data_IF_131532293134
#
_entry.id   IF_131532293134
#
_cell.length_a   1.000
_cell.length_b   1.000
_cell.length_c   1.000
_cell.angle_alpha   90.00
_cell.angle_beta   90.00
_cell.angle_gamma   90.00
#
_symmetry.space_group_name_H-M   'P 1'
#
loop_
_entity.id
_entity.type
_entity.pdbx_description
1 polymer ?
#
# COMPACT_ATOMS: atom_id res chain seq x y z
N UNK A 1 11.42 -10.57 -7.06
CA UNK A 1 10.07 -9.04 -6.84
C UNK A 1 10.58 -8.74 -5.48
N UNK A 2 10.97 -6.95 -5.64
CA UNK A 2 11.19 -6.18 -4.66
C UNK A 2 10.74 -6.53 -3.06
N UNK A 3 11.63 -7.22 -2.22
CA UNK A 3 10.88 -7.28 -0.73
C UNK A 3 10.53 -6.43 -0.03
N UNK A 4 10.93 -5.28 0.08
CA UNK A 4 9.77 -4.22 0.18
C UNK A 4 8.25 -4.28 -0.40
N UNK A 5 8.06 -4.40 -1.13
CA UNK A 5 6.90 -4.62 -1.94
C UNK A 5 5.38 -5.27 -1.52
N UNK A 6 6.31 -6.88 -0.89
CA UNK A 6 5.77 -7.71 -0.99
C UNK A 6 4.78 -7.22 0.67
N UNK A 7 5.85 -6.56 1.75
CA UNK A 7 5.05 -6.10 2.87
C UNK A 7 4.58 -5.31 2.83
N UNK A 8 4.67 -4.27 2.14
CA UNK A 8 3.03 -3.06 1.86
C UNK A 8 2.01 -3.65 1.39
N UNK A 9 2.63 -4.86 0.79
CA UNK A 9 0.72 -5.72 0.24
C UNK A 9 0.45 -6.63 1.74
N UNK A 10 1.22 -6.93 2.39
CA UNK A 10 0.66 -7.91 3.10
C UNK A 10 -0.42 -6.89 4.78
N UNK A 11 0.66 -5.70 4.63
CA UNK A 11 -0.37 -4.34 5.22
C UNK A 11 -1.39 -4.14 4.67
N UNK A 12 -1.43 -3.66 3.73
CA UNK A 12 -2.33 -3.37 2.95
C UNK A 12 -3.91 -4.31 3.29
N UNK A 13 -3.40 -5.66 3.20
CA UNK A 13 -4.40 -6.69 2.92
C UNK A 13 -5.27 -6.70 4.36
N UNK A 14 -4.21 -6.65 5.38
CA UNK A 14 -4.34 -6.77 6.73
C UNK A 14 -5.53 -5.26 7.22
N UNK A 15 -4.96 -4.22 6.43
CA UNK A 15 -5.90 -3.18 6.97
C UNK A 15 -7.63 -2.87 5.98
N UNK A 16 -7.64 -4.08 4.97
CA UNK A 16 -8.36 -3.98 4.12
C UNK A 16 -9.24 -5.08 4.72
N UNK A 17 -9.18 -6.25 5.08
CA UNK A 17 -9.63 -7.53 5.41
C UNK A 17 -10.06 -7.81 6.83
N UNK A 18 -9.25 -6.86 7.79
CA UNK A 18 -9.09 -7.05 9.41
C UNK A 18 -9.68 -5.53 10.07
N UNK A 19 -9.49 -4.88 9.20
CA UNK A 19 -9.95 -3.29 9.84
C UNK A 19 -10.77 -2.81 9.19
N UNK A 20 -11.63 -3.22 7.81
CA UNK A 20 -12.53 -3.26 6.89
C UNK A 20 -11.91 -1.78 6.11
N UNK A 21 -11.06 -0.87 6.44
CA UNK A 21 -10.75 -0.16 4.94
C UNK A 21 -10.95 -0.45 4.22
N UNK A 22 -11.64 0.61 3.23
CA UNK A 22 -11.88 0.38 2.16
C UNK A 22 -10.41 0.94 0.75
N UNK A 23 -10.38 0.28 -0.05
CA UNK A 23 -9.22 0.91 -1.03
C UNK A 23 -9.61 2.02 -1.23
N UNK A 24 -10.95 2.85 -1.20
CA UNK A 24 -10.89 4.37 -1.33
C UNK A 24 -9.61 4.98 -0.39
N UNK A 25 -10.31 4.56 0.53
CA UNK A 25 -9.48 5.23 2.02
C UNK A 25 -8.12 5.03 2.00
N UNK A 26 -7.70 3.97 1.59
CA UNK A 26 -6.49 3.84 1.85
C UNK A 26 -5.63 3.95 0.70
N UNK A 27 -6.13 4.59 -0.55
CA UNK A 27 -5.54 5.34 -1.54
C UNK A 27 -5.00 6.46 -1.62
N UNK A 28 -6.65 7.36 -1.00
CA UNK A 28 -6.23 8.42 -0.53
C UNK A 28 -5.13 8.58 0.91
N UNK A 29 -5.07 8.04 1.68
CA UNK A 29 -4.34 8.03 2.91
C UNK A 29 -2.43 8.11 2.18
N UNK A 30 -2.39 6.94 1.49
CA UNK A 30 -1.16 6.50 0.58
C UNK A 30 -0.88 7.57 -0.58
N UNK A 31 -2.01 8.88 -0.67
CA UNK A 31 -1.94 9.90 -1.61
C UNK A 31 -1.46 8.95 -3.06
N UNK A 32 -2.13 7.96 -3.94
CA UNK A 32 -2.08 7.31 -4.93
C UNK A 32 -3.44 6.97 -5.47
N UNK A 33 -3.79 6.83 -6.76
CA UNK A 33 -4.96 6.42 -7.29
C UNK A 33 -5.46 5.22 -6.64
N UNK A 34 -6.98 5.26 -6.22
CA UNK A 34 -7.20 3.91 -6.56
C UNK A 34 -7.49 2.79 -7.25
N UNK A 35 -7.55 3.34 -8.50
CA UNK A 35 -6.25 2.15 -10.05
C UNK A 35 -5.42 1.58 -9.79
N UNK A 36 -4.51 2.46 -9.23
CA UNK A 36 -3.33 1.92 -9.08
C UNK A 36 -3.10 1.36 -8.02
N UNK A 37 -3.64 1.85 -6.93
CA UNK A 37 -3.46 1.07 -6.00
C UNK A 37 -4.27 -0.43 -6.04
N UNK A 38 -5.26 -0.60 -6.29
CA UNK A 38 -6.01 -2.10 -6.60
C UNK A 38 -4.94 -2.58 -7.36
N UNK A 39 -4.83 -2.05 -9.03
CA UNK A 39 -3.80 -2.95 -9.34
C UNK A 39 -2.50 -3.48 -8.53
N UNK A 40 -2.04 -2.49 -7.98
CA UNK A 40 -0.35 -3.07 -7.06
C UNK A 40 -0.95 -4.29 -6.17
N UNK A 41 -2.54 -3.75 -5.33
CA UNK A 41 -2.65 -4.77 -4.20
C UNK A 41 -3.45 -6.20 -5.27
N UNK A 42 -3.61 -6.18 -6.39
CA UNK A 42 -4.43 -7.60 -6.95
C UNK A 42 -2.86 -7.84 -8.16
N UNK A 43 -1.35 -7.59 -7.86
CA UNK A 43 -0.67 -8.19 -8.28
C UNK A 43 -0.65 -7.90 -9.70
N UNK A 44 -1.52 -6.94 -10.29
CA UNK A 44 -1.70 -6.90 -11.40
C UNK A 44 -0.60 -5.61 -12.62
N UNK A 45 0.61 -5.10 -11.68
CA UNK A 45 1.37 -4.19 -11.63
C UNK A 45 2.54 -4.47 -12.68
N UNK A 46 3.15 -4.71 -13.68
CA UNK A 46 4.25 -5.14 -14.42
C UNK A 46 5.21 -4.20 -13.29
N UNK A 47 4.96 -2.86 -13.14
CA UNK A 47 5.82 -2.11 -12.52
C UNK A 47 5.24 -1.01 -12.15
N UNK A 48 5.68 -0.48 -10.90
CA UNK A 48 4.95 0.99 -10.48
C UNK A 48 5.60 2.07 -11.06
N UNK A 49 5.11 3.16 -10.82
CA UNK A 49 6.07 4.41 -11.38
C UNK A 49 6.69 4.67 -10.21
N UNK A 50 7.96 5.27 -10.47
CA UNK A 50 8.50 5.97 -9.01
C UNK A 50 8.06 6.34 -8.58
N UNK A 51 7.39 7.32 -8.28
CA UNK A 51 6.57 8.28 -7.44
C UNK A 51 5.64 7.27 -6.76
N UNK A 52 4.58 6.48 -7.48
CA UNK A 52 3.33 5.91 -6.40
C UNK A 52 5.03 4.43 -5.77
N UNK A 53 5.76 4.29 -6.02
CA UNK A 53 6.41 3.36 -5.22
C UNK A 53 7.33 4.30 -3.80
N UNK A 54 7.64 5.54 -4.02
CA UNK A 54 8.17 6.09 -2.88
C UNK A 54 6.96 6.60 -2.07
N UNK A 55 5.78 6.57 -2.46
CA UNK A 55 4.34 7.19 -1.70
C UNK A 55 4.02 5.86 -0.82
N UNK A 56 4.16 4.59 -1.37
CA UNK A 56 4.00 3.25 -0.87
C UNK A 56 4.96 3.07 0.23
N UNK A 57 6.36 3.17 -0.03
CA UNK A 57 7.42 3.16 0.94
C UNK A 57 6.94 4.29 2.44
N UNK A 58 7.04 5.78 1.94
CA UNK A 58 6.70 6.57 2.64
C UNK A 58 5.56 5.73 3.81
N UNK A 59 4.44 5.79 3.02
CA UNK A 59 3.47 5.73 4.15
C UNK A 59 3.84 4.03 4.67
N UNK A 60 3.95 2.76 4.31
CA UNK A 60 4.64 2.09 5.61
C UNK A 60 5.73 2.18 6.20
N UNK A 61 6.76 2.90 5.94
CA UNK A 61 7.28 3.19 7.00
C UNK A 61 6.80 3.64 8.48
N UNK A 62 5.96 5.02 7.98
CA UNK A 62 4.70 5.38 8.99
C UNK A 62 3.64 4.33 10.01
N UNK A 63 3.41 3.22 8.56
CA UNK A 63 2.89 2.38 10.06
C UNK A 63 3.63 1.52 10.36
N UNK A 64 4.74 1.03 10.22
CA UNK A 64 5.51 0.24 11.05
C UNK A 64 5.90 0.98 12.25
N UNK A 65 6.38 2.36 12.11
CA UNK A 65 6.20 3.25 13.29
C UNK A 65 5.06 3.09 14.78
N UNK A 66 4.11 2.94 13.71
CA UNK A 66 2.89 3.31 14.56
C UNK A 66 2.35 1.80 14.88
N UNK A 67 3.07 0.96 14.24
CA UNK A 67 2.78 -0.69 15.34
C UNK A 67 3.82 -0.57 16.35
N UNK A 68 4.77 -0.12 16.32
CA UNK A 68 6.10 -0.10 17.69
C UNK A 68 5.85 0.77 18.38
N UNK A 69 4.31 1.72 18.24
CA UNK A 69 3.63 2.97 19.70
C UNK A 69 2.30 2.36 20.27
#
# INVERSE_FOLDING_TARGET
>A
VDESEHFIREKIVFLHTKKSITMRELSEEIGISQPTLSRFYNQKTKRLSGVAKEKLNRWYKRQVIIDKM
#
